data_IF_438792875939
#
_entry.id   IF_438792875939
#
_cell.length_a   1.000
_cell.length_b   1.000
_cell.length_c   1.000
_cell.angle_alpha   90.00
_cell.angle_beta   90.00
_cell.angle_gamma   90.00
#
_symmetry.space_group_name_H-M   'P 1'
#
loop_
_entity.id
_entity.type
_entity.pdbx_description
1 polymer ?
#
# COMPACT_ATOMS: atom_id res chain seq x y z
N UNK A 1 -43.23 13.16 -4.94
CA UNK A 1 -42.33 12.84 -3.62
C UNK A 1 -41.50 13.23 -3.33
N UNK A 2 -41.44 14.02 -2.88
CA UNK A 2 -40.17 15.10 -2.99
C UNK A 2 -39.46 14.60 -1.36
N UNK A 3 -39.65 13.43 -0.69
CA UNK A 3 -38.34 12.28 0.13
C UNK A 3 -37.68 11.95 -1.18
N UNK A 4 -37.96 11.29 -1.66
CA UNK A 4 -37.15 11.22 -2.82
C UNK A 4 -36.43 11.32 -3.48
N UNK A 5 -37.18 13.00 -4.02
CA UNK A 5 -36.00 13.94 -4.87
C UNK A 5 -34.32 14.00 -3.47
N UNK A 6 -35.18 14.38 -2.39
CA UNK A 6 -33.66 15.09 -1.06
C UNK A 6 -33.08 13.49 -1.17
N UNK A 7 -33.61 12.49 -0.92
CA UNK A 7 -33.18 11.49 -0.71
C UNK A 7 -31.95 11.00 -1.58
N UNK A 8 -32.21 10.56 -2.68
CA UNK A 8 -31.70 10.73 -4.38
C UNK A 8 -31.06 11.70 -4.39
N UNK A 9 -30.84 13.36 -3.97
CA UNK A 9 -29.46 13.92 -4.10
C UNK A 9 -28.32 13.27 -3.25
N UNK A 10 -29.04 13.36 -1.90
CA UNK A 10 -27.93 12.70 -0.89
C UNK A 10 -27.22 11.60 -1.58
N UNK A 11 -27.84 10.90 -1.71
CA UNK A 11 -27.95 9.24 -2.17
C UNK A 11 -26.81 9.64 -3.61
N UNK A 12 -26.73 9.98 -4.15
CA UNK A 12 -26.19 10.45 -5.69
C UNK A 12 -24.45 11.23 -4.96
N UNK A 13 -24.80 12.00 -4.36
CA UNK A 13 -23.85 12.40 -3.36
C UNK A 13 -22.73 11.25 -2.73
N UNK A 14 -23.54 10.48 -1.66
CA UNK A 14 -22.65 9.47 -1.78
C UNK A 14 -22.12 8.28 -2.90
N UNK A 15 -22.51 8.01 -3.38
CA UNK A 15 -22.37 6.87 -4.47
C UNK A 15 -21.06 7.73 -5.49
N UNK A 16 -21.73 8.58 -5.87
CA UNK A 16 -20.62 9.52 -6.89
C UNK A 16 -18.84 9.32 -6.40
N UNK A 17 -19.16 9.55 -5.25
CA UNK A 17 -17.85 9.43 -4.67
C UNK A 17 -17.03 8.22 -4.56
N UNK A 18 -17.48 6.80 -4.91
CA UNK A 18 -16.73 5.96 -4.74
C UNK A 18 -15.86 5.25 -5.67
N UNK A 19 -14.74 4.92 -6.07
CA UNK A 19 -13.63 4.83 -6.88
C UNK A 19 -12.69 3.81 -6.65
N UNK A 20 -12.67 2.49 -7.27
CA UNK A 20 -12.36 1.22 -7.02
C UNK A 20 -11.36 1.17 -8.40
N UNK A 21 -10.19 -0.04 -8.47
CA UNK A 21 -9.22 -0.09 -9.74
C UNK A 21 -8.32 -0.74 -8.68
N UNK A 22 -6.97 -1.24 -9.49
CA UNK A 22 -5.73 -2.00 -9.68
C UNK A 22 -5.09 -0.82 -9.97
N UNK A 23 -4.30 -0.86 -9.18
CA UNK A 23 -3.12 -0.20 -9.58
C UNK A 23 -1.64 -1.78 -9.91
N UNK A 24 -0.98 -1.90 -11.32
CA UNK A 24 -0.24 -3.12 -11.32
C UNK A 24 1.20 -2.80 -11.22
N UNK A 25 1.66 -3.35 -10.46
CA UNK A 25 3.36 -3.31 -9.98
C UNK A 25 3.72 -4.23 -9.74
N UNK A 26 5.47 -4.28 -9.57
CA UNK A 26 6.30 -5.20 -9.48
C UNK A 26 7.06 -4.81 -8.20
N UNK A 27 7.57 -5.02 -7.13
CA UNK A 27 8.55 -5.12 -5.75
C UNK A 27 9.89 -5.15 -5.84
N UNK A 28 10.92 -4.52 -5.36
CA UNK A 28 11.96 -4.80 -5.71
C UNK A 28 12.90 -4.47 -4.28
N UNK A 29 14.43 -4.56 -4.29
CA UNK A 29 14.94 -4.19 -3.15
C UNK A 29 16.16 -5.21 -2.57
N UNK A 30 15.31 -6.46 -1.76
CA UNK A 30 15.62 -7.69 -1.49
C UNK A 30 16.03 -8.51 -2.16
N UNK A 31 15.33 -8.66 -3.05
CA UNK A 31 15.43 -10.49 -4.79
C UNK A 31 15.99 -9.95 -6.07
N UNK A 32 16.61 -11.18 -6.06
CA UNK A 32 17.58 -11.04 -7.19
C UNK A 32 16.04 -10.64 -8.44
N UNK A 33 15.15 -10.24 -8.30
CA UNK A 33 14.21 -9.94 -9.47
C UNK A 33 13.55 -9.35 -8.55
N UNK A 34 12.31 -8.54 -9.38
CA UNK A 34 10.64 -7.83 -10.10
C UNK A 34 10.12 -9.04 -8.95
N UNK A 35 9.12 -8.78 -7.99
CA UNK A 35 8.14 -9.50 -7.81
C UNK A 35 6.79 -9.00 -7.95
N UNK A 36 6.06 -9.86 -9.11
CA UNK A 36 4.77 -9.01 -8.94
C UNK A 36 4.05 -9.28 -7.64
N UNK A 37 2.72 -8.30 -8.09
CA UNK A 37 2.06 -7.72 -6.63
C UNK A 37 0.94 -6.35 -6.68
N UNK A 38 0.21 -6.83 -7.53
CA UNK A 38 -0.89 -5.57 -7.68
C UNK A 38 -1.13 -5.46 -6.40
N UNK A 39 -1.02 -3.83 -6.32
CA UNK A 39 -2.31 -3.03 -5.33
C UNK A 39 -3.80 -2.97 -5.57
N UNK A 40 -4.67 -2.85 -5.18
CA UNK A 40 -6.26 -3.16 -5.38
C UNK A 40 -6.41 -1.54 -4.59
N UNK A 41 -7.57 -0.78 -4.68
CA UNK A 41 -7.29 0.66 -4.07
C UNK A 41 -8.96 0.93 -3.93
N UNK A 42 -9.13 1.68 -3.50
CA UNK A 42 -10.90 2.10 -3.34
C UNK A 42 -10.68 3.64 -2.78
N UNK A 43 -11.37 4.18 -2.96
CA UNK A 43 -11.50 5.70 -2.81
C UNK A 43 -13.23 6.20 -2.39
N UNK A 44 -13.37 6.51 -1.28
CA UNK A 44 -14.58 7.01 -0.76
C UNK A 44 -14.34 8.60 -0.54
N UNK A 45 -14.80 9.43 -1.32
CA UNK A 45 -14.63 10.69 -1.19
C UNK A 45 -13.00 11.22 -0.79
N UNK A 46 -12.64 11.46 0.17
CA UNK A 46 -10.95 11.79 0.22
C UNK A 46 -10.55 10.98 0.90
N UNK A 47 -11.03 9.76 1.14
CA UNK A 47 -10.97 8.29 1.69
C UNK A 47 -10.15 7.04 1.30
N UNK A 48 -8.51 7.17 1.19
CA UNK A 48 -8.75 5.78 -0.03
C UNK A 48 -8.18 4.88 1.30
N UNK A 49 -8.19 3.71 0.46
CA UNK A 49 -8.17 2.32 1.17
C UNK A 49 -6.96 1.74 0.26
N UNK A 50 -5.74 1.11 0.67
CA UNK A 50 -4.70 0.44 -0.31
C UNK A 50 -4.94 -1.41 0.20
N UNK A 51 -5.41 -1.96 -0.77
CA UNK A 51 -4.89 -3.53 0.19
C UNK A 51 -3.46 -3.68 -0.91
N UNK A 52 -2.46 -4.23 0.22
CA UNK A 52 -1.04 -4.88 -0.03
C UNK A 52 -1.70 -5.82 -0.35
N UNK A 53 -0.56 -6.47 -1.49
CA UNK A 53 -0.73 -8.63 -1.75
C UNK A 53 0.13 -8.78 -1.08
N UNK A 54 -0.26 -9.78 -0.94
CA UNK A 54 1.31 -10.90 -0.26
C UNK A 54 1.95 -11.13 -1.03
N UNK A 55 3.50 -10.38 -0.39
CA UNK A 55 4.71 -10.80 -1.56
C UNK A 55 5.62 -11.46 -0.80
N UNK A 56 6.53 -12.45 -1.37
CA UNK A 56 7.28 -13.36 -0.10
C UNK A 56 8.31 -14.14 -1.74
N UNK A 57 9.38 -14.23 -1.60
CA UNK A 57 10.57 -14.73 -1.62
C UNK A 57 12.11 -14.89 -1.34
N UNK A 58 12.42 -15.35 -1.46
CA UNK A 58 14.11 -15.94 -0.76
C UNK A 58 14.88 -14.45 -1.38
N UNK A 59 15.69 -13.57 -0.40
CA UNK A 59 16.27 -12.67 0.04
C UNK A 59 17.21 -12.94 -0.66
N UNK A 60 18.18 -12.02 -1.23
CA UNK A 60 19.67 -12.01 -1.53
C UNK A 60 19.83 -10.89 -1.32
N UNK A 61 19.83 -9.77 -1.27
CA UNK A 61 20.47 -8.31 -1.20
C UNK A 61 19.74 -7.84 0.53
N UNK A 62 20.09 -7.33 1.62
CA UNK A 62 20.12 -6.31 2.41
C UNK A 62 19.58 -4.97 1.93
N UNK A 63 18.31 -4.51 1.75
CA UNK A 63 18.20 -3.07 1.41
C UNK A 63 16.49 -3.18 1.97
N UNK A 64 15.91 -2.06 1.48
CA UNK A 64 14.18 -2.12 2.02
C UNK A 64 13.85 -2.44 0.66
N UNK A 65 12.82 -3.13 0.58
CA UNK A 65 11.89 -3.38 -0.13
C UNK A 65 10.91 -2.08 -0.68
N UNK A 66 10.69 -1.88 -1.96
CA UNK A 66 10.18 -0.61 -2.77
C UNK A 66 9.09 -0.91 -3.78
N UNK A 67 8.02 -0.39 -3.82
CA UNK A 67 7.39 -0.72 -5.44
C UNK A 67 8.10 0.25 -6.57
N UNK A 68 8.12 -0.71 -8.12
CA UNK A 68 8.81 -0.10 -8.88
C UNK A 68 7.81 0.78 -9.47
N UNK A 69 6.67 0.94 -9.59
CA UNK A 69 6.10 2.31 -9.90
C UNK A 69 5.60 3.37 -8.80
N UNK A 70 5.22 4.16 -9.26
CA UNK A 70 4.54 5.20 -8.68
C UNK A 70 3.13 5.20 -8.42
N UNK A 71 2.14 5.55 -7.04
CA UNK A 71 0.83 5.76 -7.17
C UNK A 71 0.53 6.77 -8.37
N UNK A 72 -0.68 6.13 -8.88
CA UNK A 72 -1.03 7.93 -9.51
C UNK A 72 -1.42 8.85 -9.02
N UNK A 73 -1.43 9.64 -9.52
CA UNK A 73 -1.91 11.00 -8.88
C UNK A 73 -3.19 11.47 -8.05
N UNK A 74 -4.09 10.65 -8.40
CA UNK A 74 -5.46 10.88 -7.41
C UNK A 74 -5.01 9.91 -6.13
N UNK A 75 -4.22 9.15 -5.95
CA UNK A 75 -4.00 7.90 -4.98
C UNK A 75 -3.11 8.66 -3.74
N UNK A 76 -2.30 9.38 -4.01
CA UNK A 76 -1.09 10.34 -3.47
C UNK A 76 -1.19 10.84 -2.19
N UNK A 77 -0.78 10.72 -1.05
CA UNK A 77 -1.06 11.26 -0.02
C UNK A 77 -0.53 12.95 -0.07
N UNK A 78 -1.26 13.62 0.45
CA UNK A 78 -1.02 14.75 0.84
C UNK A 78 0.16 14.93 1.60
N UNK A 79 0.83 14.42 2.60
CA UNK A 79 1.75 14.66 3.70
C UNK A 79 1.92 12.49 3.86
N UNK A 80 3.26 12.73 3.81
CA UNK A 80 3.65 11.50 4.03
C UNK A 80 3.24 10.38 5.00
N UNK A 81 2.91 9.32 4.35
CA UNK A 81 2.35 7.96 5.92
C UNK A 81 2.87 6.99 6.19
N UNK A 82 3.01 6.95 7.60
CA UNK A 82 3.59 5.62 7.74
C UNK A 82 3.09 4.68 8.67
N UNK A 83 2.70 3.32 8.03
CA UNK A 83 2.00 2.77 9.01
C UNK A 83 2.48 1.54 9.40
N UNK A 84 1.98 0.75 10.32
CA UNK A 84 2.82 -0.65 10.65
C UNK A 84 2.30 -1.60 9.86
N UNK A 85 2.89 -2.56 9.44
CA UNK A 85 2.44 -3.64 8.93
C UNK A 85 3.34 -4.95 9.38
N UNK A 86 2.85 -6.15 8.88
CA UNK A 86 3.32 -7.46 9.48
C UNK A 86 4.43 -7.58 8.16
N UNK A 87 5.31 -8.19 8.73
CA UNK A 87 6.64 -8.84 7.46
C UNK A 87 7.09 -10.14 7.95
N UNK A 88 7.80 -10.22 6.76
CA UNK A 88 8.63 -12.02 7.33
C UNK A 88 10.61 -11.38 6.82
N UNK A 89 11.18 -11.82 7.63
CA UNK A 89 12.77 -11.32 7.32
C UNK A 89 13.27 -13.03 7.71
N UNK A 90 14.00 -13.55 6.82
CA UNK A 90 14.74 -14.69 6.93
C UNK A 90 13.83 -15.65 7.61
N UNK A 91 12.71 -15.78 7.41
CA UNK A 91 12.16 -16.83 7.45
C UNK A 91 10.84 -16.53 9.01
N UNK A 92 10.72 -15.09 9.36
CA UNK A 92 10.53 -14.53 10.97
C UNK A 92 9.99 -13.30 10.69
N UNK A 93 8.25 -13.79 10.96
CA UNK A 93 7.30 -13.06 11.05
C UNK A 93 7.89 -11.55 12.32
N UNK A 94 7.73 -10.54 11.73
CA UNK A 94 7.62 -9.21 12.51
C UNK A 94 7.11 -8.07 12.34
N UNK A 95 7.46 -6.75 13.31
CA UNK A 95 6.14 -6.03 12.86
C UNK A 95 7.47 -5.14 11.45
N UNK A 96 6.98 -4.41 10.78
CA UNK A 96 7.77 -3.99 9.73
C UNK A 96 6.64 -1.97 9.99
N UNK A 97 7.66 -1.59 8.81
CA UNK A 97 7.02 -0.53 8.55
C UNK A 97 6.85 -0.17 7.00
N UNK A 98 5.85 0.54 6.77
CA UNK A 98 5.38 1.25 5.34
C UNK A 98 5.58 2.58 5.64
N UNK A 99 6.05 3.27 4.42
CA UNK A 99 6.17 4.56 4.08
C UNK A 99 5.63 4.79 2.95
N UNK A 100 4.43 5.54 2.26
CA UNK A 100 4.12 6.41 1.87
C UNK A 100 4.93 7.52 1.12
N UNK A 101 5.19 7.86 0.51
CA UNK A 101 5.55 9.70 0.33
C UNK A 101 4.29 10.13 -0.87
N UNK A 102 4.81 11.33 -0.61
CA UNK A 102 3.91 12.43 -1.34
C UNK A 102 3.78 12.42 -3.21
N UNK A 103 4.95 11.67 -3.60
CA UNK A 103 4.86 11.52 -4.88
C UNK A 103 4.67 10.14 -5.22
N UNK A 104 4.35 9.50 -4.07
CA UNK A 104 3.40 7.83 -4.52
C UNK A 104 4.31 6.94 -4.24
N UNK A 105 5.71 6.96 -3.93
CA UNK A 105 6.49 5.99 -3.79
C UNK A 105 6.18 5.29 -2.50
N UNK A 106 5.96 3.61 -2.49
CA UNK A 106 6.24 3.32 -1.42
C UNK A 106 7.71 2.39 -0.95
N UNK A 107 7.87 2.37 0.36
CA UNK A 107 8.80 1.87 0.99
C UNK A 107 8.60 0.77 1.97
N UNK A 108 9.15 -0.32 2.26
CA UNK A 108 8.98 -1.44 3.42
C UNK A 108 9.75 -1.54 3.91
N UNK A 109 10.38 -1.62 5.45
CA UNK A 109 11.20 -1.93 5.89
C UNK A 109 11.03 -2.94 6.75
N UNK A 110 12.00 -3.69 7.41
CA UNK A 110 11.74 -4.64 8.56
C UNK A 110 11.37 -4.34 9.65
N UNK A 111 11.83 -3.51 10.32
CA UNK A 111 10.90 -3.07 11.86
C UNK A 111 10.81 -1.87 11.57
N UNK A 112 9.86 -1.60 12.37
CA UNK A 112 9.16 0.13 13.17
C UNK A 112 10.61 1.36 13.08
N UNK A 113 11.94 0.93 13.16
CA UNK A 113 13.04 1.86 13.23
C UNK A 113 13.65 2.11 12.07
N UNK A 114 12.94 1.69 10.94
CA UNK A 114 13.46 1.68 9.23
C UNK A 114 14.87 0.46 9.14
N UNK A 115 14.60 -0.49 9.96
CA UNK A 115 16.18 -1.31 9.77
C UNK A 115 16.03 -2.06 8.32
N UNK A 116 16.72 -2.08 7.52
CA UNK A 116 16.85 -3.19 6.20
C UNK A 116 16.71 -4.55 6.87
N UNK A 117 16.24 -5.11 5.27
CA UNK A 117 15.70 -6.78 5.29
C UNK A 117 17.46 -7.43 5.65
N UNK A 118 17.40 -8.62 6.12
CA UNK A 118 18.95 -8.95 6.57
C UNK A 118 19.29 -9.74 5.17
N UNK A 119 18.62 -9.62 4.31
CA UNK A 119 18.93 -10.06 2.65
C UNK A 119 19.73 -11.68 2.87
N UNK A 120 18.76 -12.43 3.67
CA UNK A 120 19.04 -14.00 3.59
C UNK A 120 17.50 -14.48 3.80
N UNK A 121 17.12 -15.32 3.30
CA UNK A 121 16.28 -16.47 3.77
C UNK A 121 14.63 -15.81 3.29
N UNK A 122 13.42 -16.43 3.43
CA UNK A 122 12.43 -16.01 2.91
C UNK A 122 12.06 -14.42 3.75
N UNK A 123 11.46 -13.66 2.59
CA UNK A 123 11.35 -12.21 2.99
C UNK A 123 10.49 -11.57 2.06
N UNK A 124 9.82 -10.46 3.02
CA UNK A 124 8.62 -10.04 2.16
C UNK A 124 7.47 -8.90 2.90
N UNK A 125 6.56 -9.08 2.70
CA UNK A 125 5.35 -8.40 3.48
C UNK A 125 4.22 -9.00 3.44
N UNK A 126 3.54 -9.20 4.02
CA UNK A 126 1.65 -9.66 4.45
C UNK A 126 0.89 -9.07 3.84
N UNK A 127 -0.09 -9.54 3.38
CA UNK A 127 -1.90 -9.08 2.79
C UNK A 127 -1.65 -8.37 3.71
N UNK A 128 -2.50 -6.88 3.78
CA UNK A 128 -3.24 -6.08 4.44
C UNK A 128 -3.60 -4.89 3.83
N UNK A 129 -3.99 -4.38 4.85
CA UNK A 129 -4.84 -2.86 3.78
C UNK A 129 -4.48 -1.51 4.73
N UNK A 130 -4.00 -0.37 4.11
CA UNK A 130 -3.78 0.81 4.45
C UNK A 130 -4.94 1.86 4.61
N UNK A 131 -4.83 2.94 5.24
CA UNK A 131 -5.96 3.93 5.06
C UNK A 131 -5.33 5.24 5.18
N UNK A 132 -5.58 6.12 4.14
CA UNK A 132 -5.53 7.69 4.26
C UNK A 132 -6.62 8.42 3.68
N UNK A 133 -6.01 9.66 3.98
CA UNK A 133 -6.84 10.98 3.86
C UNK A 133 -6.12 12.06 2.38
N UNK A 134 -7.05 11.92 1.12
CA UNK A 134 -5.87 13.13 0.18
C UNK A 134 -6.13 14.42 0.43
N UNK A 135 -7.31 14.87 2.02
CA UNK A 135 -6.59 16.19 1.91
C UNK A 135 -6.94 16.39 3.45
#
# INVERSE_FOLDING_TARGET
MSIDASLSKEAKSVLVSIDTGTHSTTWSGIWAGGQPGDLEYQVIGNSVQLFLPYVNNTATVSDYIYMDTVLPASLRPVNPEDVTIFVEDDGVFKIGKINIDMTGSIYIYSDENYSLFSGTGLSGFQKCSIHYNLT
#
